data_IF_632012479592
#
_entry.id   IF_632012479592
#
_cell.length_a   1.000
_cell.length_b   1.000
_cell.length_c   1.000
_cell.angle_alpha   90.00
_cell.angle_beta   90.00
_cell.angle_gamma   90.00
#
_symmetry.space_group_name_H-M   'P 1'
#
loop_
_entity.id
_entity.type
_entity.pdbx_description
1 polymer ?
#
# COMPACT_ATOMS: atom_id res chain seq x y z
N UNK A 1 -15.62 37.50 36.19
CA UNK A 1 -15.60 36.96 35.76
C UNK A 1 -14.59 35.57 35.82
N UNK A 2 -15.01 34.24 35.26
CA UNK A 2 -14.73 32.74 35.40
C UNK A 2 -13.16 32.83 34.60
N UNK A 3 -11.94 32.89 34.66
CA UNK A 3 -10.66 32.48 33.74
C UNK A 3 -10.68 31.23 33.29
N UNK A 4 -10.35 31.44 32.32
CA UNK A 4 -10.28 30.14 31.90
C UNK A 4 -9.37 29.54 31.32
N UNK A 5 -9.28 28.26 31.74
CA UNK A 5 -7.64 28.22 31.81
C UNK A 5 -6.90 28.22 30.54
N UNK A 6 -6.33 28.51 29.65
CA UNK A 6 -5.41 28.74 28.81
C UNK A 6 -3.72 28.52 28.72
N UNK A 7 -3.27 27.80 28.62
CA UNK A 7 -1.94 27.61 28.24
C UNK A 7 -1.15 28.86 27.44
N UNK A 8 -0.10 29.25 28.33
CA UNK A 8 0.79 30.43 27.47
C UNK A 8 1.51 29.66 26.17
N UNK A 9 1.26 30.29 25.42
CA UNK A 9 1.80 30.48 23.69
C UNK A 9 3.04 30.46 24.25
N UNK A 10 3.92 30.32 22.57
CA UNK A 10 5.29 30.41 22.33
C UNK A 10 5.23 32.18 22.22
N UNK A 11 4.41 32.75 21.70
CA UNK A 11 4.50 34.58 21.95
C UNK A 11 4.33 35.06 23.35
N UNK A 12 3.89 34.31 24.08
CA UNK A 12 2.72 34.50 25.73
C UNK A 12 4.62 34.44 26.22
N UNK A 13 5.21 33.49 26.13
CA UNK A 13 6.96 33.37 26.87
C UNK A 13 7.85 34.27 26.10
N UNK A 14 7.88 34.51 25.03
CA UNK A 14 8.30 35.77 24.22
C UNK A 14 8.33 36.87 25.62
N UNK A 15 7.44 37.36 25.06
CA UNK A 15 6.95 38.44 26.54
C UNK A 15 7.07 38.75 27.83
N UNK A 16 7.01 37.55 28.49
CA UNK A 16 7.76 36.98 29.86
C UNK A 16 9.20 37.76 29.54
N UNK A 17 10.38 36.61 28.67
CA UNK A 17 11.47 37.04 28.57
C UNK A 17 11.60 38.89 28.12
N UNK A 18 10.73 39.18 27.03
CA UNK A 18 11.24 40.64 26.87
C UNK A 18 10.84 41.84 28.34
N UNK A 19 10.06 41.31 28.95
CA UNK A 19 9.39 41.77 29.95
C UNK A 19 10.46 41.97 31.39
N UNK A 20 10.76 40.68 31.24
CA UNK A 20 11.52 40.38 32.37
C UNK A 20 13.51 41.49 32.34
N UNK A 21 13.42 40.88 31.21
CA UNK A 21 14.68 41.91 30.07
C UNK A 21 15.10 43.43 30.77
N UNK A 22 14.13 43.92 30.51
CA UNK A 22 13.65 45.19 30.41
C UNK A 22 14.04 45.86 32.46
N UNK A 23 13.89 44.63 33.41
CA UNK A 23 13.59 45.24 34.85
C UNK A 23 13.01 46.37 35.46
N UNK A 24 11.68 46.61 34.71
CA UNK A 24 10.84 47.59 34.99
C UNK A 24 9.85 47.01 35.57
N UNK A 25 9.55 45.99 34.87
CA UNK A 25 7.90 44.87 35.50
C UNK A 25 7.67 44.07 36.09
N UNK A 26 7.07 44.28 37.08
CA UNK A 26 6.79 43.11 38.07
C UNK A 26 6.39 42.36 37.79
N UNK A 27 6.43 40.83 38.14
CA UNK A 27 5.96 39.91 38.19
C UNK A 27 4.02 39.89 37.81
N UNK A 28 3.84 40.51 38.38
CA UNK A 28 1.97 41.01 38.47
C UNK A 28 1.69 41.71 36.91
N UNK A 29 2.62 43.10 36.81
CA UNK A 29 1.94 43.40 35.46
C UNK A 29 2.77 42.53 34.48
N UNK A 30 3.35 41.24 34.29
CA UNK A 30 4.24 40.57 33.00
C UNK A 30 2.38 39.44 33.27
N UNK A 31 2.20 39.49 34.48
CA UNK A 31 0.90 38.28 34.32
C UNK A 31 -0.75 38.71 33.67
N UNK A 32 -1.03 40.68 34.28
CA UNK A 32 -1.60 41.40 33.42
C UNK A 32 -1.34 41.48 32.12
N UNK A 33 -0.53 41.16 31.73
CA UNK A 33 -0.26 41.74 30.48
C UNK A 33 -0.09 40.68 29.31
N UNK A 34 -0.23 39.38 30.01
CA UNK A 34 -0.70 38.22 29.08
C UNK A 34 -1.80 37.28 29.51
N UNK A 35 -2.90 38.27 30.38
CA UNK A 35 -3.86 37.82 30.83
C UNK A 35 -3.97 36.78 31.88
N UNK A 36 -2.75 36.33 32.19
CA UNK A 36 -3.07 34.75 33.05
C UNK A 36 -3.02 35.40 34.55
N UNK A 37 -2.74 34.37 35.64
CA UNK A 37 -2.47 34.36 36.90
C UNK A 37 -1.21 34.79 37.57
N UNK A 38 -0.90 35.45 38.72
CA UNK A 38 0.45 35.40 39.01
C UNK A 38 1.40 34.56 39.21
N UNK A 39 0.57 33.89 39.67
CA UNK A 39 1.06 32.17 39.91
C UNK A 39 2.09 31.57 38.76
N UNK A 40 0.58 31.57 38.03
CA UNK A 40 1.22 30.74 36.30
C UNK A 40 2.46 31.60 35.77
N UNK A 41 2.78 32.64 35.95
CA UNK A 41 4.24 33.45 36.01
C UNK A 41 5.09 32.89 36.73
N UNK A 42 5.09 32.80 37.79
CA UNK A 42 5.82 32.11 39.28
C UNK A 42 6.60 30.88 38.79
N UNK A 43 5.75 30.04 38.33
CA UNK A 43 5.82 28.39 37.88
C UNK A 43 6.68 28.70 36.66
N UNK A 44 5.93 29.27 35.80
CA UNK A 44 6.67 29.43 34.17
C UNK A 44 8.26 29.93 34.34
N UNK A 45 8.14 30.67 35.14
CA UNK A 45 9.87 31.73 35.04
C UNK A 45 10.52 30.02 35.88
N UNK A 46 10.28 29.64 37.23
CA UNK A 46 11.00 28.74 37.45
C UNK A 46 11.30 27.48 36.98
N UNK A 47 10.60 27.11 36.14
CA UNK A 47 10.92 26.43 35.21
C UNK A 47 11.71 26.16 34.48
N UNK A 48 12.28 27.01 33.76
CA UNK A 48 13.05 27.75 32.64
C UNK A 48 13.74 28.79 32.97
N UNK A 49 14.75 28.86 34.12
CA UNK A 49 15.64 29.38 34.27
C UNK A 49 17.01 29.12 33.96
N UNK A 50 18.18 29.66 33.31
CA UNK A 50 19.52 29.07 33.48
C UNK A 50 20.38 29.91 34.05
N UNK A 51 21.54 29.77 33.98
CA UNK A 51 22.81 30.80 34.36
C UNK A 51 23.68 30.67 32.81
N UNK A 52 23.52 32.56 32.53
CA UNK A 52 23.79 33.16 31.69
C UNK A 52 25.21 34.02 32.24
N UNK A 53 25.93 33.84 31.24
CA UNK A 53 27.38 34.73 31.51
C UNK A 53 27.53 35.34 30.73
N UNK A 54 27.60 36.77 31.22
CA UNK A 54 27.69 38.39 30.70
C UNK A 54 28.77 38.42 29.83
N UNK A 55 29.19 38.89 28.71
CA UNK A 55 30.62 39.64 27.78
C UNK A 55 31.55 39.69 28.80
N UNK A 56 30.98 40.51 29.94
CA UNK A 56 31.80 40.57 31.22
C UNK A 56 32.54 39.74 32.14
N UNK A 57 31.97 38.41 31.76
CA UNK A 57 32.43 37.28 32.87
C UNK A 57 31.59 37.10 33.44
N UNK A 58 30.72 38.34 33.87
CA UNK A 58 29.64 37.89 35.46
C UNK A 58 28.54 36.92 34.58
N UNK A 59 27.85 36.61 35.97
CA UNK A 59 26.85 35.26 35.81
C UNK A 59 25.07 36.12 36.23
N UNK A 60 24.47 35.88 35.71
CA UNK A 60 23.05 36.23 36.03
C UNK A 60 22.13 35.07 35.69
N UNK A 61 21.08 35.07 36.47
CA UNK A 61 20.22 34.05 35.90
C UNK A 61 18.96 34.80 35.08
N UNK A 62 18.96 34.04 33.74
CA UNK A 62 17.72 34.58 32.56
C UNK A 62 16.76 33.50 32.70
N UNK A 63 15.77 33.78 31.94
CA UNK A 63 14.56 33.03 32.07
C UNK A 63 14.73 32.56 30.23
N UNK A 64 14.65 31.24 30.04
CA UNK A 64 14.58 31.03 28.50
C UNK A 64 12.88 30.35 27.83
N UNK A 65 12.43 31.55 27.21
CA UNK A 65 11.25 30.91 26.31
C UNK A 65 11.28 29.92 25.49
N UNK A 66 12.48 29.42 25.15
CA UNK A 66 12.95 27.77 23.92
C UNK A 66 12.65 26.83 25.35
N UNK A 67 13.63 26.57 26.44
CA UNK A 67 13.55 25.76 27.33
C UNK A 67 12.15 25.62 27.89
N UNK A 68 11.37 26.91 28.24
CA UNK A 68 10.33 26.47 28.65
C UNK A 68 9.14 26.19 27.70
N UNK A 69 9.26 26.01 26.68
CA UNK A 69 8.14 25.79 25.72
C UNK A 69 8.68 24.03 25.17
N UNK A 70 9.73 24.09 25.06
CA UNK A 70 10.47 22.64 25.14
C UNK A 70 9.86 21.69 26.43
N UNK A 71 10.16 22.11 27.37
CA UNK A 71 9.79 21.57 29.12
C UNK A 71 7.74 21.32 28.70
N UNK A 72 7.55 22.46 28.52
CA UNK A 72 6.09 22.18 28.23
C UNK A 72 5.48 20.97 27.04
N UNK A 73 6.61 21.08 25.87
CA UNK A 73 5.75 20.13 24.46
C UNK A 73 6.36 18.86 25.12
N UNK A 74 7.30 18.17 25.66
CA UNK A 74 8.03 17.46 26.27
C UNK A 74 6.96 16.62 27.39
N UNK A 75 6.43 17.71 28.11
CA UNK A 75 5.56 17.12 29.58
C UNK A 75 3.81 16.82 28.36
N UNK A 76 3.66 17.50 27.81
CA UNK A 76 2.91 16.73 26.71
C UNK A 76 2.86 15.66 26.34
N UNK A 77 4.05 15.05 25.93
CA UNK A 77 3.82 14.18 24.99
C UNK A 77 4.01 12.63 26.12
N UNK A 78 4.20 13.07 27.19
CA UNK A 78 4.50 12.25 28.48
C UNK A 78 3.38 12.10 29.32
N UNK A 79 2.29 12.84 29.24
CA UNK A 79 1.13 12.64 29.79
C UNK A 79 0.12 11.63 28.85
N UNK A 80 0.09 11.48 27.58
CA UNK A 80 -0.29 10.32 26.66
C UNK A 80 -0.55 9.16 27.63
N UNK A 81 -1.90 8.74 27.25
CA UNK A 81 -2.36 7.36 27.88
C UNK A 81 -1.14 6.24 26.66
N UNK A 82 -0.83 5.45 27.56
CA UNK A 82 0.28 4.08 26.92
C UNK A 82 -1.20 3.70 25.59
N UNK A 83 -0.53 3.99 24.44
CA UNK A 83 -1.93 3.48 22.91
C UNK A 83 -1.57 1.91 23.62
N UNK A 84 -3.29 1.63 22.79
CA UNK A 84 -3.71 0.32 23.25
C UNK A 84 -2.48 -0.92 22.05
N UNK A 85 -1.99 -0.13 21.26
CA UNK A 85 -0.96 -1.30 20.20
C UNK A 85 0.25 -1.22 20.98
N UNK A 86 1.04 -0.93 22.30
CA UNK A 86 1.56 -1.10 22.90
C UNK A 86 1.33 -1.83 24.31
N UNK A 87 -0.14 -1.91 24.44
CA UNK A 87 -0.30 -2.65 25.73
C UNK A 87 -1.11 -3.98 25.21
N UNK A 88 -1.29 -4.66 24.02
CA UNK A 88 -2.20 -5.44 23.88
C UNK A 88 -0.75 -6.00 23.24
N UNK A 89 0.20 -7.41 23.67
CA UNK A 89 1.35 -7.85 23.39
C UNK A 89 0.58 -8.91 22.03
N UNK A 90 -0.65 -9.39 22.41
CA UNK A 90 -1.20 -10.52 21.41
C UNK A 90 -1.53 -10.43 20.13
N UNK A 91 -2.55 -9.02 20.08
CA UNK A 91 -2.53 -8.33 18.57
C UNK A 91 -1.25 -7.82 18.15
N UNK A 92 -0.05 -7.28 18.64
CA UNK A 92 1.05 -6.70 18.21
C UNK A 92 1.57 -8.02 17.86
N UNK A 93 1.68 -8.87 18.24
CA UNK A 93 2.51 -9.93 17.72
C UNK A 93 1.53 -10.62 16.37
N UNK A 94 0.84 -10.81 16.73
CA UNK A 94 -0.27 -11.32 15.27
C UNK A 94 -0.19 -10.43 14.17
N UNK A 95 -0.03 -8.94 14.56
CA UNK A 95 -0.11 -8.26 13.49
C UNK A 95 1.36 -7.92 13.06
N UNK A 96 2.80 -7.89 13.33
CA UNK A 96 4.04 -8.44 12.79
C UNK A 96 3.90 -9.49 12.63
N UNK A 97 3.81 -10.91 12.94
CA UNK A 97 3.72 -12.03 12.21
C UNK A 97 3.11 -12.09 10.75
N UNK A 98 1.45 -11.36 10.51
CA UNK A 98 1.28 -10.93 8.98
C UNK A 98 1.60 -10.15 8.13
N UNK A 99 2.22 -9.16 8.78
CA UNK A 99 2.59 -8.31 7.62
C UNK A 99 3.96 -8.79 7.21
N UNK A 100 4.83 -9.02 8.61
CA UNK A 100 6.41 -9.54 8.34
C UNK A 100 6.27 -11.08 6.99
N UNK A 101 5.30 -12.14 8.11
CA UNK A 101 5.61 -13.11 7.13
C UNK A 101 4.75 -13.62 5.82
N UNK A 102 3.26 -13.24 6.41
CA UNK A 102 2.75 -13.36 5.29
C UNK A 102 2.24 -12.30 4.47
N UNK A 103 2.87 -11.29 4.59
CA UNK A 103 2.94 -10.13 3.66
C UNK A 103 1.91 -9.15 3.14
N UNK A 104 1.08 -9.36 4.30
CA UNK A 104 -0.13 -8.56 4.72
C UNK A 104 -0.16 -6.85 4.48
N UNK A 105 -1.03 -6.25 3.72
CA UNK A 105 -1.31 -4.56 4.35
C UNK A 105 -1.73 -5.23 5.21
N UNK A 106 -1.36 -3.35 6.64
CA UNK A 106 -1.99 -3.21 7.73
C UNK A 106 -3.80 -3.41 7.62
N UNK A 107 -4.54 -2.93 6.08
CA UNK A 107 -5.67 -3.02 6.39
C UNK A 107 -5.99 -4.54 5.95
N UNK A 108 -5.35 -5.35 5.14
CA UNK A 108 -5.87 -6.69 4.90
C UNK A 108 -5.97 -7.42 6.06
N UNK A 109 -4.83 -7.18 7.34
CA UNK A 109 -4.97 -7.84 8.53
C UNK A 109 -6.26 -7.59 9.19
N UNK A 110 -6.26 -6.40 9.56
CA UNK A 110 -7.55 -6.07 10.30
C UNK A 110 -9.59 -6.61 9.78
N UNK A 111 -9.06 -6.69 8.20
CA UNK A 111 -9.86 -7.54 7.46
C UNK A 111 -10.32 -9.41 7.26
N UNK A 112 -9.12 -9.55 7.53
CA UNK A 112 -8.74 -11.19 7.86
C UNK A 112 -9.12 -11.30 8.96
N UNK A 113 -8.87 -10.21 9.93
CA UNK A 113 -9.40 -10.98 11.72
C UNK A 113 -11.11 -10.46 11.33
N UNK A 114 -11.53 -9.49 10.97
CA UNK A 114 -13.09 -9.63 10.98
C UNK A 114 -13.69 -10.41 9.66
N UNK A 115 -13.05 -11.09 9.12
CA UNK A 115 -13.53 -12.30 8.07
C UNK A 115 -13.69 -13.69 8.92
N UNK A 116 -12.40 -13.65 9.63
CA UNK A 116 -11.87 -14.81 10.80
C UNK A 116 -12.92 -14.68 12.13
N UNK A 117 -13.20 -14.17 12.22
CA UNK A 117 -14.09 -13.32 13.58
C UNK A 117 -13.69 -13.62 14.56
N UNK A 118 -11.92 -13.22 14.70
CA UNK A 118 -10.99 -13.03 15.63
C UNK A 118 -11.49 -11.65 16.73
N UNK A 119 -11.26 -11.66 17.51
CA UNK A 119 -11.41 -10.62 18.11
C UNK A 119 -10.23 -10.86 19.41
N UNK A 120 -9.38 -9.72 20.00
CA UNK A 120 -8.18 -9.57 20.58
C UNK A 120 -8.67 -8.14 21.91
N UNK A 121 -8.07 -8.65 22.95
CA UNK A 121 -8.61 -7.37 23.90
C UNK A 121 -8.03 -6.51 23.97
N UNK A 122 -8.79 -4.80 23.75
CA UNK A 122 -8.20 -3.68 23.46
C UNK A 122 -7.53 -3.30 22.06
N UNK A 123 -8.16 -4.12 21.06
CA UNK A 123 -7.88 -4.37 19.58
C UNK A 123 -7.80 -2.80 18.60
N UNK A 124 -7.25 -2.99 17.52
CA UNK A 124 -7.53 -1.71 16.96
C UNK A 124 -8.03 -1.75 15.75
N UNK A 125 -9.00 -1.26 15.42
CA UNK A 125 -10.00 -1.30 14.31
C UNK A 125 -9.89 -0.83 13.20
N UNK A 126 -8.96 0.35 13.34
CA UNK A 126 -8.54 1.53 11.89
C UNK A 126 -7.05 1.09 11.26
N UNK A 127 -6.75 0.69 10.22
CA UNK A 127 -5.85 0.15 9.50
C UNK A 127 -4.99 1.71 9.44
N UNK A 128 -5.53 2.83 9.85
CA UNK A 128 -4.70 4.60 9.84
C UNK A 128 -3.58 4.54 11.43
N UNK A 129 -4.48 3.96 12.27
CA UNK A 129 -3.21 3.77 13.44
C UNK A 129 -2.85 2.86 13.88
N UNK A 130 -2.98 1.52 13.17
CA UNK A 130 -1.90 0.38 12.98
C UNK A 130 -0.52 1.18 11.73
N UNK A 131 -1.19 1.65 11.33
CA UNK A 131 0.34 2.87 9.87
C UNK A 131 0.79 3.64 10.93
N UNK A 132 0.27 4.31 11.68
CA UNK A 132 0.72 5.60 12.45
C UNK A 132 1.83 4.75 14.10
N UNK A 133 1.01 3.78 14.36
CA UNK A 133 2.22 2.79 15.22
C UNK A 133 3.11 1.64 14.73
N UNK A 134 3.02 1.77 13.35
CA UNK A 134 4.46 1.29 12.37
C UNK A 134 5.12 2.56 12.27
N UNK A 135 4.64 3.78 11.79
CA UNK A 135 5.46 4.63 11.58
C UNK A 135 6.16 5.28 12.85
N UNK A 136 5.20 5.02 13.93
CA UNK A 136 5.71 5.06 15.37
C UNK A 136 7.19 4.54 16.40
N UNK A 137 7.06 3.53 15.82
CA UNK A 137 8.30 2.19 16.35
C UNK A 137 7.37 1.46 17.00
N UNK A 138 6.37 1.54 17.52
CA UNK A 138 5.71 0.64 18.47
C UNK A 138 5.66 -0.67 18.12
N UNK A 139 6.15 -1.46 17.20
CA UNK A 139 6.82 -2.45 16.83
C UNK A 139 7.92 -2.43 17.11
N UNK A 140 8.52 -4.15 17.35
CA UNK A 140 9.18 -4.50 17.20
C UNK A 140 10.31 -4.88 16.32
N UNK A 141 9.42 -5.79 15.15
CA UNK A 141 9.96 -6.77 13.92
C UNK A 141 9.53 -6.08 13.10
N UNK A 142 8.70 -5.32 13.16
CA UNK A 142 8.14 -4.28 11.91
C UNK A 142 8.03 -3.13 12.17
N UNK A 143 8.64 -2.67 10.49
CA UNK A 143 8.45 -0.91 10.06
C UNK A 143 8.16 -0.84 8.84
N UNK A 144 8.48 0.51 8.52
CA UNK A 144 8.09 0.95 7.19
C UNK A 144 8.71 0.24 6.43
N UNK A 145 9.46 -0.45 6.03
CA UNK A 145 10.18 -0.94 4.81
C UNK A 145 9.53 -2.32 4.43
N UNK A 146 8.70 -3.17 5.81
CA UNK A 146 8.04 -4.33 5.76
C UNK A 146 6.48 -3.86 4.81
N UNK A 147 6.10 -2.80 4.54
CA UNK A 147 5.24 -2.18 3.82
C UNK A 147 4.92 -2.74 2.37
N UNK A 148 3.82 -2.96 2.03
CA UNK A 148 3.66 -2.69 0.46
C UNK A 148 4.20 -1.81 -0.23
N UNK A 149 3.79 -0.67 0.17
CA UNK A 149 3.96 0.75 -0.55
C UNK A 149 5.00 1.58 -0.18
N UNK A 150 6.69 0.92 0.49
CA UNK A 150 7.36 1.64 0.66
C UNK A 150 8.20 2.40 -0.54
N UNK A 151 8.70 3.65 0.19
CA UNK A 151 9.39 4.77 -0.98
C UNK A 151 8.44 5.98 -1.91
N UNK A 152 9.52 6.39 -2.36
CA UNK A 152 8.53 7.90 -2.71
C UNK A 152 7.98 7.49 -4.46
N UNK A 153 6.83 7.52 -4.52
CA UNK A 153 6.05 7.51 -5.85
C UNK A 153 6.75 8.43 -6.70
N UNK A 154 7.36 7.87 -7.86
CA UNK A 154 8.11 9.09 -8.56
C UNK A 154 7.02 8.96 -10.00
N UNK A 155 6.28 10.46 -10.01
CA UNK A 155 5.14 10.99 -11.02
C UNK A 155 6.01 10.67 -12.17
N UNK A 156 5.99 10.00 -13.03
CA UNK A 156 6.04 10.09 -14.13
C UNK A 156 5.28 11.17 -15.33
N UNK A 157 5.78 11.96 -16.01
CA UNK A 157 5.41 12.66 -16.68
C UNK A 157 4.76 11.79 -18.00
N UNK A 158 3.05 12.16 -17.88
CA UNK A 158 2.89 12.22 -19.30
C UNK A 158 2.80 12.93 -20.43
N UNK A 159 3.88 12.24 -21.80
CA UNK A 159 4.32 12.02 -22.84
C UNK A 159 2.95 11.76 -23.58
N UNK A 160 2.34 12.64 -24.12
CA UNK A 160 1.19 12.44 -25.43
C UNK A 160 2.68 12.10 -26.56
N UNK A 161 2.15 10.94 -26.86
CA UNK A 161 2.74 9.86 -28.15
C UNK A 161 2.08 9.68 -29.26
N UNK A 162 1.75 9.43 -30.40
CA UNK A 162 1.09 8.93 -31.46
C UNK A 162 1.62 7.78 -31.88
N UNK A 163 0.72 6.89 -31.47
CA UNK A 163 0.82 5.19 -32.16
C UNK A 163 1.54 5.51 -33.46
N UNK A 164 2.61 4.67 -33.58
CA UNK A 164 3.90 4.83 -34.72
C UNK A 164 3.25 3.31 -35.47
N UNK A 165 2.44 2.57 -34.78
CA UNK A 165 2.76 0.84 -35.64
C UNK A 165 1.02 0.32 -35.00
N UNK A 166 0.19 -0.37 -35.80
CA UNK A 166 -1.07 -0.89 -36.24
C UNK A 166 -0.83 -2.23 -35.06
N UNK A 167 -1.86 -2.42 -34.14
CA UNK A 167 -2.10 -3.72 -33.02
C UNK A 167 -1.77 -4.53 -33.94
N UNK A 168 -0.93 -5.62 -33.25
CA UNK A 168 -0.94 -6.78 -34.16
C UNK A 168 -2.09 -7.51 -34.61
N UNK A 169 -3.01 -6.98 -33.61
CA UNK A 169 -4.64 -8.37 -33.21
C UNK A 169 -5.55 -6.98 -33.46
N UNK A 170 -6.74 -7.50 -32.75
CA UNK A 170 -7.90 -7.16 -32.43
C UNK A 170 -7.23 -6.10 -31.67
N UNK A 171 -8.15 -4.62 -31.84
CA UNK A 171 -7.65 -3.23 -31.30
C UNK A 171 -8.75 -3.48 -30.19
N UNK A 172 -9.06 -3.10 -28.83
CA UNK A 172 -9.40 -2.90 -27.76
C UNK A 172 -10.90 -1.94 -28.03
N UNK A 173 -10.86 -0.87 -28.69
CA UNK A 173 -12.10 -0.75 -29.12
C UNK A 173 -13.22 -1.32 -29.77
N UNK A 174 -12.58 -2.38 -30.66
CA UNK A 174 -13.81 -3.29 -31.12
C UNK A 174 -14.31 -4.36 -29.99
N UNK A 175 -14.08 -4.34 -28.58
CA UNK A 175 -14.44 -4.70 -27.27
C UNK A 175 -15.72 -4.54 -27.01
N UNK A 176 -16.81 -4.78 -27.09
CA UNK A 176 -18.06 -4.72 -26.42
C UNK A 176 -17.66 -3.72 -24.72
N UNK A 177 -18.31 -2.85 -24.92
CA UNK A 177 -18.16 -1.78 -23.89
C UNK A 177 -18.93 -2.40 -22.82
N UNK A 178 -19.71 -3.23 -22.96
CA UNK A 178 -20.00 -4.11 -21.14
C UNK A 178 -19.11 -4.11 -20.80
N UNK A 179 -17.78 -4.88 -20.97
CA UNK A 179 -16.53 -5.28 -20.87
C UNK A 179 -15.92 -3.72 -19.61
N UNK A 180 -16.39 -2.91 -20.05
CA UNK A 180 -15.66 -2.07 -19.35
C UNK A 180 -16.41 -1.94 -18.02
N UNK A 181 -17.40 -2.06 -17.59
CA UNK A 181 -17.53 -1.86 -16.46
C UNK A 181 -17.58 -3.24 -15.31
N UNK A 182 -16.56 -3.84 -15.80
CA UNK A 182 -16.11 -5.13 -15.04
C UNK A 182 -17.02 -5.88 -14.07
N UNK A 183 -18.27 -5.84 -14.79
CA UNK A 183 -19.51 -6.93 -13.72
C UNK A 183 -19.90 -8.38 -14.69
N UNK A 184 -19.11 -8.46 -15.98
CA UNK A 184 -19.29 -9.64 -16.31
C UNK A 184 -17.90 -10.81 -16.55
N UNK A 185 -18.10 -11.81 -15.36
CA UNK A 185 -17.48 -12.99 -15.53
C UNK A 185 -16.81 -13.46 -16.64
N UNK A 186 -15.41 -13.75 -16.58
CA UNK A 186 -14.64 -14.19 -17.64
C UNK A 186 -13.64 -13.36 -18.50
N UNK A 187 -13.59 -12.09 -18.20
CA UNK A 187 -12.78 -11.10 -18.98
C UNK A 187 -12.05 -11.05 -18.20
N UNK A 188 -10.47 -11.25 -19.37
CA UNK A 188 -9.20 -11.82 -18.83
C UNK A 188 -7.97 -10.18 -19.15
N UNK A 189 -7.15 -9.84 -18.34
CA UNK A 189 -6.32 -8.98 -18.51
C UNK A 189 -5.32 -10.17 -18.51
N UNK A 190 -4.02 -9.85 -19.22
CA UNK A 190 -2.67 -10.90 -19.05
C UNK A 190 -1.54 -9.92 -19.24
N UNK A 191 -0.78 -10.09 -18.64
CA UNK A 191 0.68 -9.38 -18.25
C UNK A 191 1.66 -10.19 -18.55
N UNK A 192 3.23 -9.60 -18.35
CA UNK A 192 4.28 -10.31 -18.23
C UNK A 192 5.28 -9.39 -16.82
N UNK A 193 5.34 -10.40 -15.74
CA UNK A 193 5.91 -9.55 -14.90
C UNK A 193 7.59 -10.38 -15.21
N UNK A 194 8.56 -9.45 -14.78
CA UNK A 194 10.05 -9.45 -15.66
C UNK A 194 10.70 -9.45 -14.63
N UNK A 195 11.94 -10.23 -14.28
CA UNK A 195 12.93 -10.14 -13.02
C UNK A 195 13.60 -8.82 -13.29
N UNK A 196 15.11 -9.58 -13.03
CA UNK A 196 16.50 -9.00 -13.60
C UNK A 196 16.33 -8.88 -15.35
N UNK A 197 16.67 -8.06 -15.96
CA UNK A 197 16.78 -7.58 -17.42
C UNK A 197 17.66 -9.08 -18.22
N UNK A 198 18.47 -10.06 -17.57
CA UNK A 198 19.43 -10.88 -18.21
C UNK A 198 18.54 -12.45 -17.55
N UNK A 199 17.40 -11.73 -17.15
CA UNK A 199 16.43 -13.66 -16.82
C UNK A 199 15.84 -14.12 -18.03
N UNK A 200 15.90 -15.04 -18.29
CA UNK A 200 15.37 -16.06 -19.57
C UNK A 200 13.65 -16.34 -19.05
N UNK A 201 13.73 -16.58 -17.70
CA UNK A 201 12.30 -16.64 -17.16
C UNK A 201 11.51 -15.63 -16.74
N UNK A 202 10.00 -15.86 -16.84
CA UNK A 202 9.14 -14.36 -16.94
C UNK A 202 8.00 -15.53 -16.02
N UNK A 203 6.83 -14.37 -15.44
CA UNK A 203 6.08 -15.12 -14.88
C UNK A 203 5.34 -14.03 -15.46
N UNK A 204 3.95 -15.01 -16.04
CA UNK A 204 2.96 -15.07 -17.24
C UNK A 204 1.74 -15.03 -15.80
N UNK A 205 0.94 -13.57 -15.61
CA UNK A 205 -0.06 -13.19 -14.88
C UNK A 205 -1.51 -12.86 -16.12
N UNK A 206 -2.05 -13.43 -15.07
CA UNK A 206 -4.03 -13.29 -16.23
C UNK A 206 -4.57 -12.91 -14.70
N UNK A 207 -5.29 -11.83 -14.51
CA UNK A 207 -6.33 -11.40 -13.72
C UNK A 207 -7.50 -11.41 -14.43
N UNK A 208 -8.71 -11.61 -13.80
CA UNK A 208 -9.94 -11.88 -14.01
C UNK A 208 -10.36 -10.69 -13.37
N UNK A 209 -10.95 -9.80 -14.41
CA UNK A 209 -11.49 -8.57 -14.67
C UNK A 209 -12.84 -8.51 -13.34
N UNK A 210 -13.43 -8.97 -13.05
CA UNK A 210 -14.51 -9.25 -11.67
C UNK A 210 -14.33 -9.59 -10.48
N UNK A 211 -13.90 -10.31 -10.28
CA UNK A 211 -13.32 -11.21 -9.11
C UNK A 211 -12.08 -10.80 -9.01
N UNK A 212 -11.15 -10.40 -10.07
CA UNK A 212 -9.19 -9.99 -9.69
C UNK A 212 -8.69 -11.46 -9.22
N UNK A 213 -9.49 -12.82 -9.72
CA UNK A 213 -9.06 -13.91 -9.74
C UNK A 213 -7.12 -14.42 -10.15
N UNK A 214 -6.25 -14.39 -9.83
CA UNK A 214 -5.13 -14.66 -10.58
C UNK A 214 -4.88 -15.95 -11.46
N UNK A 215 -4.39 -16.25 -12.22
CA UNK A 215 -3.71 -17.31 -12.68
C UNK A 215 -2.36 -17.30 -13.26
N UNK A 216 -1.06 -17.41 -12.77
CA UNK A 216 0.12 -17.35 -12.91
C UNK A 216 1.10 -18.68 -13.90
N UNK A 217 1.36 -18.11 -14.72
CA UNK A 217 2.46 -19.78 -15.13
C UNK A 217 3.71 -19.17 -15.25
N UNK A 218 4.85 -19.71 -15.29
CA UNK A 218 6.10 -19.61 -16.20
C UNK A 218 5.98 -19.71 -17.18
N UNK A 219 7.27 -18.76 -17.61
CA UNK A 219 7.13 -18.40 -18.88
C UNK A 219 9.14 -18.65 -19.44
N UNK A 220 9.32 -19.77 -19.43
CA UNK A 220 10.70 -20.64 -19.77
C UNK A 220 11.83 -19.37 -20.46
N UNK A 221 11.17 -18.72 -21.36
CA UNK A 221 11.63 -17.27 -22.04
C UNK A 221 10.60 -15.85 -22.08
N UNK A 222 10.98 -15.03 -22.24
CA UNK A 222 9.76 -14.11 -22.57
C UNK A 222 9.75 -13.73 -23.99
N UNK A 223 9.22 -14.72 -24.83
CA UNK A 223 8.63 -15.34 -26.00
C UNK A 223 6.95 -14.91 -26.42
N UNK A 224 6.68 -14.70 -27.44
CA UNK A 224 5.33 -14.72 -28.01
C UNK A 224 4.98 -16.51 -27.62
N UNK A 225 5.72 -17.65 -28.44
CA UNK A 225 5.77 -19.09 -28.52
C UNK A 225 5.47 -19.42 -27.01
N UNK A 226 6.04 -19.10 -25.96
CA UNK A 226 6.22 -19.50 -24.64
C UNK A 226 4.68 -19.17 -23.89
N UNK A 227 4.15 -17.74 -24.57
CA UNK A 227 2.69 -17.15 -23.81
C UNK A 227 1.70 -18.40 -24.66
N UNK A 228 1.81 -18.45 -26.13
CA UNK A 228 1.19 -19.66 -26.64
C UNK A 228 0.68 -20.93 -25.65
N UNK A 229 2.18 -21.65 -25.60
CA UNK A 229 2.28 -22.69 -25.02
C UNK A 229 1.57 -22.80 -23.31
N UNK A 230 1.56 -21.62 -22.44
CA UNK A 230 1.37 -21.14 -21.18
C UNK A 230 -0.25 -21.23 -21.69
N UNK A 231 -1.03 -20.77 -22.36
CA UNK A 231 -2.40 -20.65 -22.63
C UNK A 231 -2.69 -21.82 -23.41
N UNK A 232 -1.89 -22.97 -23.70
CA UNK A 232 -2.14 -24.68 -24.27
C UNK A 232 -2.10 -25.38 -22.30
N UNK A 233 -1.08 -24.46 -21.80
CA UNK A 233 -1.19 -25.66 -20.37
C UNK A 233 -2.55 -25.52 -19.82
N UNK A 234 -3.24 -23.97 -19.93
CA UNK A 234 -3.82 -23.92 -19.08
C UNK A 234 -5.47 -24.26 -19.70
N UNK A 235 -5.79 -24.12 -20.80
CA UNK A 235 -6.45 -24.67 -21.45
C UNK A 235 -6.76 -26.55 -21.45
N UNK A 236 -5.52 -27.10 -21.20
CA UNK A 236 -5.20 -28.78 -21.29
C UNK A 236 -5.68 -28.80 -19.74
N UNK A 237 -5.15 -27.52 -18.78
CA UNK A 237 -5.97 -27.90 -17.18
C UNK A 237 -7.55 -28.26 -17.06
N UNK A 238 -7.63 -26.90 -17.68
CA UNK A 238 -9.41 -26.69 -17.54
C UNK A 238 -10.50 -27.44 -18.14
N UNK A 239 -9.82 -27.74 -19.51
CA UNK A 239 -10.44 -28.76 -20.61
C UNK A 239 -11.61 -28.07 -21.06
N UNK A 240 -12.90 -28.64 -21.31
CA UNK A 240 -13.86 -27.65 -21.43
C UNK A 240 -14.50 -26.59 -20.88
N UNK A 241 -14.34 -26.47 -19.69
CA UNK A 241 -14.38 -25.17 -18.75
C UNK A 241 -13.94 -23.90 -18.49
N UNK A 242 -12.78 -24.26 -19.34
CA UNK A 242 -12.04 -22.76 -19.89
C UNK A 242 -12.67 -22.11 -21.20
N UNK A 243 -13.62 -22.27 -21.87
CA UNK A 243 -14.37 -21.79 -22.64
C UNK A 243 -15.35 -21.04 -21.78
N UNK A 244 -16.03 -21.83 -20.96
CA UNK A 244 -17.06 -20.77 -20.13
C UNK A 244 -16.34 -19.48 -19.12
N UNK A 245 -15.08 -19.79 -18.65
CA UNK A 245 -14.26 -19.38 -18.19
C UNK A 245 -13.60 -18.02 -18.32
N UNK A 246 -13.17 -18.03 -20.25
CA UNK A 246 -12.41 -17.43 -20.52
C UNK A 246 -13.31 -16.79 -22.15
N UNK A 247 -13.89 -15.48 -21.75
CA UNK A 247 -14.71 -14.96 -22.87
C UNK A 247 -13.85 -14.31 -23.55
N UNK A 248 -12.75 -13.59 -23.02
CA UNK A 248 -12.20 -12.38 -24.05
C UNK A 248 -10.57 -12.50 -22.96
N UNK A 249 -9.39 -11.87 -23.89
CA UNK A 249 -8.14 -11.61 -23.01
C UNK A 249 -7.99 -10.63 -23.50
N UNK A 250 -7.36 -9.32 -22.63
CA UNK A 250 -6.92 -8.36 -23.15
C UNK A 250 -5.08 -8.00 -22.70
N UNK A 251 -4.66 -8.06 -23.74
CA UNK A 251 -3.32 -7.82 -23.62
C UNK A 251 -2.47 -6.01 -24.25
N UNK A 252 -1.40 -5.88 -23.45
CA UNK A 252 -0.78 -4.92 -24.51
C UNK A 252 0.11 -5.18 -25.86
N UNK A 253 0.88 -4.47 -26.62
CA UNK A 253 1.87 -4.51 -27.73
C UNK A 253 2.98 -4.83 -27.43
N UNK A 254 2.84 -5.62 -26.20
CA UNK A 254 4.30 -6.33 -25.75
C UNK A 254 4.79 -7.16 -27.10
N UNK A 255 6.05 -7.17 -27.27
CA UNK A 255 6.89 -8.55 -28.24
C UNK A 255 6.65 -9.61 -27.61
N UNK A 256 6.12 -10.14 -26.73
CA UNK A 256 5.74 -11.46 -25.90
C UNK A 256 4.09 -11.69 -26.38
N UNK A 257 3.32 -11.11 -27.00
CA UNK A 257 2.11 -10.81 -27.20
C UNK A 257 2.15 -10.86 -28.70
N UNK A 258 3.08 -11.31 -29.64
CA UNK A 258 2.93 -10.48 -31.06
C UNK A 258 1.81 -11.51 -31.43
N UNK A 259 2.04 -12.73 -31.32
CA UNK A 259 1.51 -14.08 -32.10
C UNK A 259 0.00 -13.67 -31.65
N UNK A 260 -0.93 -13.71 -32.24
CA UNK A 260 -2.38 -13.55 -31.73
C UNK A 260 -2.19 -14.37 -32.66
N UNK A 261 -2.77 -15.02 -33.66
CA UNK A 261 -3.08 -16.35 -33.80
C UNK A 261 -2.88 -17.49 -33.00
N UNK A 262 -1.66 -17.42 -32.40
CA UNK A 262 -0.99 -18.55 -31.46
C UNK A 262 -1.93 -18.46 -30.01
N UNK A 263 -2.34 -17.36 -29.89
CA UNK A 263 -3.06 -16.69 -28.75
C UNK A 263 -4.07 -17.56 -28.82
N UNK A 264 -4.67 -17.29 -30.03
CA UNK A 264 -6.67 -17.47 -30.02
C UNK A 264 -6.56 -18.81 -30.56
N UNK A 265 -5.55 -19.65 -30.98
CA UNK A 265 -5.71 -20.92 -31.32
C UNK A 265 -6.18 -22.17 -30.09
N UNK A 266 -6.91 -22.74 -30.60
CA UNK A 266 -7.24 -23.77 -29.79
C UNK A 266 -6.65 -25.02 -29.33
N UNK A 267 -6.58 -26.03 -28.20
CA UNK A 267 -5.78 -27.25 -28.81
C UNK A 267 -6.95 -28.58 -28.71
N UNK A 268 -7.91 -27.81 -27.81
CA UNK A 268 -9.28 -28.97 -27.50
C UNK A 268 -10.36 -28.67 -27.83
N UNK A 269 -10.50 -27.84 -29.60
CA UNK A 269 -11.42 -27.30 -30.24
C UNK A 269 -11.01 -27.41 -31.82
N UNK A 270 -11.66 -27.37 -32.52
CA UNK A 270 -11.09 -26.73 -34.08
C UNK A 270 -11.70 -25.18 -33.87
N UNK A 271 -10.89 -24.29 -34.03
CA UNK A 271 -11.41 -22.99 -34.38
C UNK A 271 -10.53 -22.44 -32.81
N UNK A 272 -10.87 -21.04 -32.49
CA UNK A 272 -10.29 -20.16 -31.89
C UNK A 272 -10.88 -20.90 -30.30
N UNK A 273 -10.02 -20.70 -28.80
CA UNK A 273 -10.02 -20.58 -27.64
C UNK A 273 -10.97 -20.01 -27.28
N UNK A 274 -10.45 -18.26 -27.32
CA UNK A 274 -11.00 -17.13 -26.87
C UNK A 274 -10.84 -15.88 -27.97
N UNK A 275 -11.31 -14.63 -27.50
CA UNK A 275 -10.93 -13.55 -28.65
C UNK A 275 -9.60 -12.93 -28.06
N UNK A 276 -8.63 -12.34 -27.88
CA UNK A 276 -7.83 -11.48 -27.48
C UNK A 276 -7.71 -9.77 -28.33
N UNK A 277 -7.51 -9.34 -27.33
CA UNK A 277 -8.05 -7.72 -27.69
C UNK A 277 -6.61 -6.88 -27.04
N UNK A 278 -6.09 -5.88 -28.17
CA UNK A 278 -4.84 -5.35 -27.62
C UNK A 278 -5.47 -3.91 -27.34
N UNK A 279 -4.68 -3.32 -26.31
CA UNK A 279 -4.54 -2.07 -25.82
C UNK A 279 -4.12 -0.87 -26.83
N UNK A 280 -4.31 0.75 -26.46
CA UNK A 280 -3.87 1.26 -27.82
C UNK A 280 -2.34 1.48 -26.80
N UNK A 281 -1.14 1.67 -27.76
CA UNK A 281 0.33 2.04 -27.32
C UNK A 281 0.14 2.91 -26.12
N UNK A 282 1.25 2.91 -25.20
CA UNK A 282 1.25 3.47 -23.73
C UNK A 282 -0.30 3.96 -22.93
N UNK A 283 -1.30 3.30 -23.42
CA UNK A 283 -2.52 3.11 -22.30
C UNK A 283 -2.43 2.01 -21.15
N UNK A 284 -1.86 2.27 -20.41
CA UNK A 284 -1.70 1.13 -18.81
C UNK A 284 -3.07 1.52 -18.27
N UNK A 285 -3.92 2.50 -18.53
CA UNK A 285 -5.00 2.65 -17.91
C UNK A 285 -5.95 1.56 -18.32
N UNK A 286 -5.91 0.78 -19.87
CA UNK A 286 -6.72 0.10 -20.80
C UNK A 286 -6.43 -1.22 -19.89
N UNK A 287 -4.99 -1.82 -18.94
CA UNK A 287 -5.22 -2.38 -18.17
C UNK A 287 -5.48 -2.28 -16.61
N UNK A 288 -6.07 -1.62 -15.99
CA UNK A 288 -5.95 -1.32 -14.66
C UNK A 288 -6.22 -2.18 -13.38
N UNK A 289 -6.30 -3.35 -13.77
CA UNK A 289 -6.39 -4.32 -13.01
C UNK A 289 -5.02 -4.74 -12.82
N UNK A 290 -3.95 -5.14 -13.62
CA UNK A 290 -2.92 -5.35 -14.17
C UNK A 290 -2.19 -4.51 -13.21
N UNK A 291 -2.02 -3.47 -12.67
CA UNK A 291 -1.43 -2.76 -12.13
C UNK A 291 -1.75 -3.06 -10.63
N UNK A 292 -2.28 -3.45 -9.99
CA UNK A 292 -2.73 -3.80 -8.36
C UNK A 292 -2.40 -5.20 -8.41
N UNK A 293 -2.90 -6.40 -9.41
CA UNK A 293 -2.65 -7.13 -9.35
C UNK A 293 -1.08 -7.64 -9.28
N UNK A 294 -0.27 -7.06 -10.24
CA UNK A 294 1.50 -7.36 -10.49
C UNK A 294 1.75 -6.51 -8.60
N UNK A 295 1.30 -5.47 -8.36
CA UNK A 295 1.89 -4.92 -6.85
C UNK A 295 1.93 -6.22 -6.11
N UNK A 296 0.71 -7.12 -5.89
CA UNK A 296 0.52 -8.26 -5.25
C UNK A 296 2.03 -9.25 -5.25
N UNK A 297 2.19 -9.45 -6.74
CA UNK A 297 3.18 -9.96 -7.29
C UNK A 297 4.55 -9.87 -6.95
N UNK A 298 4.56 -8.75 -6.90
CA UNK A 298 6.06 -8.53 -6.62
C UNK A 298 6.29 -8.43 -4.90
N UNK A 299 5.33 -8.78 -3.81
CA UNK A 299 5.99 -8.93 -2.95
C UNK A 299 6.25 -9.98 -2.50
N UNK A 300 6.16 -11.09 -3.65
CA UNK A 300 7.27 -12.36 -3.85
C UNK A 300 8.20 -12.68 -4.81
N UNK A 301 7.80 -11.67 -5.55
CA UNK A 301 8.91 -11.41 -7.10
C UNK A 301 9.28 -10.38 -7.73
N UNK A 302 9.86 -9.94 -6.22
CA UNK A 302 10.54 -8.32 -6.43
C UNK A 302 10.98 -8.24 -7.85
N UNK A 303 10.82 -6.83 -8.25
CA UNK A 303 11.80 -6.12 -9.54
C UNK A 303 13.18 -7.06 -9.30
N UNK A 304 14.37 -6.49 -10.01
CA UNK A 304 15.31 -6.92 -10.04
C UNK A 304 15.70 -8.67 -9.35
N UNK A 305 15.04 -9.57 -9.03
CA UNK A 305 14.94 -10.94 -8.39
C UNK A 305 15.57 -11.62 -9.66
N UNK A 306 16.86 -12.70 -9.32
CA UNK A 306 17.02 -13.38 -10.28
C UNK A 306 15.51 -14.67 -10.54
N UNK A 307 14.88 -14.49 -11.43
CA UNK A 307 13.84 -15.57 -11.72
C UNK A 307 14.05 -16.93 -12.52
N UNK A 308 15.15 -17.24 -12.86
CA UNK A 308 15.71 -18.04 -13.29
C UNK A 308 16.19 -19.25 -12.38
N UNK A 309 16.36 -18.97 -10.89
CA UNK A 309 16.80 -19.05 -10.00
C UNK A 309 15.58 -19.65 -9.16
N UNK A 310 14.84 -18.42 -8.65
CA UNK A 310 13.50 -18.55 -8.05
C UNK A 310 12.18 -19.04 -8.74
N UNK A 311 12.26 -18.70 -10.03
CA UNK A 311 10.46 -18.91 -10.51
C UNK A 311 10.91 -20.38 -11.11
N UNK A 312 9.56 -21.18 -9.77
CA UNK A 312 9.37 -22.64 -9.99
C UNK A 312 8.21 -22.43 -9.95
N UNK A 313 7.73 -23.68 -10.18
CA UNK A 313 5.95 -23.95 -10.74
C UNK A 313 5.53 -23.82 -9.30
N UNK A 314 6.16 -24.55 -7.91
CA UNK A 314 5.33 -24.55 -6.80
C UNK A 314 5.26 -22.78 -6.28
N UNK A 315 6.42 -22.20 -6.56
CA UNK A 315 6.64 -21.12 -5.84
C UNK A 315 6.01 -20.23 -6.64
N UNK A 316 5.61 -20.09 -8.15
CA UNK A 316 4.21 -19.86 -8.63
C UNK A 316 3.12 -20.27 -7.87
N UNK A 317 2.68 -21.30 -8.14
CA UNK A 317 1.35 -21.68 -7.51
C UNK A 317 1.04 -20.72 -6.16
N UNK A 318 2.26 -20.94 -4.92
CA UNK A 318 1.98 -20.71 -3.46
C UNK A 318 1.61 -19.10 -3.35
N UNK A 319 2.42 -18.41 -4.57
CA UNK A 319 2.29 -17.06 -5.05
C UNK A 319 0.52 -16.40 -5.35
N UNK A 320 0.21 -17.78 -6.62
CA UNK A 320 -1.14 -17.75 -6.69
C UNK A 320 -2.16 -17.47 -5.64
N UNK A 321 -1.86 -18.83 -5.21
CA UNK A 321 -3.03 -19.34 -3.64
C UNK A 321 -2.87 -18.19 -2.48
N UNK A 322 -1.37 -17.22 -2.48
CA UNK A 322 -1.67 -16.30 -1.53
C UNK A 322 -2.63 -15.03 -2.07
N UNK A 323 -2.28 -14.93 -3.50
CA UNK A 323 -2.78 -13.51 -3.63
C UNK A 323 -4.29 -13.61 -3.84
N UNK A 324 -4.92 -15.31 -4.78
CA UNK A 324 -6.10 -15.13 -4.06
C UNK A 324 -7.35 -15.33 -3.13
N UNK A 325 -6.26 -16.04 -2.23
CA UNK A 325 -7.06 -15.77 -0.71
C UNK A 325 -6.98 -14.32 0.40
N UNK A 326 -6.03 -13.32 -0.55
CA UNK A 326 -5.62 -12.32 0.02
C UNK A 326 -6.97 -11.75 0.28
N UNK A 327 -6.78 -10.80 1.57
CA UNK A 327 -8.50 -10.16 1.63
C UNK A 327 -8.37 -8.68 1.11
N UNK A 328 -9.54 -8.47 0.28
CA UNK A 328 -9.42 -7.57 -0.21
C UNK A 328 -10.18 -6.17 0.19
N UNK A 329 -9.89 -5.02 0.35
CA UNK A 329 -10.72 -3.96 0.77
C UNK A 329 -11.94 -3.45 -0.53
N UNK A 330 -11.68 -4.09 -1.58
CA UNK A 330 -12.28 -3.92 -2.86
C UNK A 330 -14.01 -4.76 -2.80
N UNK A 331 -13.48 -5.41 -2.31
CA UNK A 331 -14.81 -6.79 -1.94
C UNK A 331 -15.02 -6.89 -0.24
N UNK A 332 -14.92 -5.79 0.34
CA UNK A 332 -15.27 -5.64 1.54
C UNK A 332 -14.82 -6.83 2.92
N UNK A 333 -13.34 -7.22 2.46
CA UNK A 333 -12.90 -8.64 3.13
C UNK A 333 -12.99 -9.65 2.50
N UNK A 334 -13.43 -10.46 1.08
CA UNK A 334 -13.47 -11.33 1.00
C UNK A 334 -12.78 -11.70 0.06
N UNK A 335 -12.05 -12.50 -0.28
CA UNK A 335 -11.01 -12.87 -1.09
C UNK A 335 -11.41 -13.13 -2.78
N UNK A 336 -10.61 -13.22 -3.43
CA UNK A 336 -10.42 -13.14 -4.69
C UNK A 336 -11.16 -14.88 -5.30
N UNK A 337 -10.50 -15.42 -4.35
CA UNK A 337 -10.97 -17.37 -4.01
C UNK A 337 -12.37 -17.51 -4.39
N UNK A 338 -12.85 -17.03 -3.18
CA UNK A 338 -13.99 -17.35 -3.00
C UNK A 338 -15.36 -16.26 -4.38
N UNK A 339 -15.36 -15.35 -4.62
CA UNK A 339 -15.61 -14.70 -5.39
C UNK A 339 -15.53 -15.14 -7.20
N UNK A 340 -14.63 -15.93 -7.07
CA UNK A 340 -14.21 -16.96 -8.04
C UNK A 340 -14.83 -18.13 -8.69
N UNK A 341 -14.86 -18.93 -7.01
CA UNK A 341 -16.11 -20.05 -7.30
C UNK A 341 -17.34 -19.79 -6.91
N UNK A 342 -18.04 -18.90 -6.54
CA UNK A 342 -19.28 -18.15 -6.96
C UNK A 342 -19.78 -17.61 -8.22
N UNK A 343 -19.01 -17.34 -9.03
CA UNK A 343 -19.31 -16.98 -10.17
C UNK A 343 -18.86 -17.84 -10.88
N UNK A 344 -18.00 -19.74 -10.83
CA UNK A 344 -17.76 -20.46 -11.35
C UNK A 344 -19.30 -21.45 -11.31
N UNK A 345 -20.13 -21.31 -10.07
CA UNK A 345 -21.14 -21.90 -9.45
C UNK A 345 -22.53 -21.81 -10.20
N UNK A 346 -22.02 -20.26 -10.84
CA UNK A 346 -23.10 -19.46 -11.89
C UNK A 346 -23.18 -20.05 -12.93
N UNK A 347 -22.24 -21.13 -13.75
CA UNK A 347 -21.87 -21.54 -15.24
C UNK A 347 -22.09 -23.08 -15.14
N UNK A 348 -22.41 -23.68 -13.78
CA UNK A 348 -23.04 -25.05 -13.93
C UNK A 348 -24.25 -24.93 -14.07
#
# INVERSE_FOLDING_TARGET
MGRKFKHLTYSDRLTIERMLLQNKFSKQDIADAIGCSLRTIYYEIKRATYVHTNTDLTTEIRYSPEIAHANYRDALKAKGRTPKLVRNLEFKKYVETMIVQYKYSPEAVLLGIKEDGLYFDEMVFSHTTLYTGIKRGYFENLSMVDLPRHGKSNKRKKKKVVQKRIAPGTSIEKRDRIVLGRETFGNWEMDSVVGKSTNRKTALALTERKTRYEIIEVLKSHTADEVAKALNRIEKRLGARFYLVFKTITVDNGSEFKDFEGLEKAINRVGKRTKVYYCHARAPQERGSNENANLLIRRWLPKGADFDKILTRDKVKTVEEWINFYPRRLFKGKCSYVLFEEELAKLR
#
